data_IF_141054188724
#
_entry.id   IF_141054188724
#
_cell.length_a   1.000
_cell.length_b   1.000
_cell.length_c   1.000
_cell.angle_alpha   90.00
_cell.angle_beta   90.00
_cell.angle_gamma   90.00
#
_symmetry.space_group_name_H-M   'P 1'
#
loop_
_entity.id
_entity.type
_entity.pdbx_description
1 polymer ?
#
# COMPACT_ATOMS: atom_id res chain seq x y z
N UNK A 1 -19.40 23.04 -4.73
CA UNK A 1 -18.53 22.01 -5.79
C UNK A 1 -17.25 22.39 -6.35
N UNK A 2 -16.65 23.73 -6.69
CA UNK A 2 -15.38 23.98 -7.05
C UNK A 2 -14.75 23.84 -6.07
N UNK A 3 -14.96 24.43 -4.21
CA UNK A 3 -14.36 24.40 -2.99
C UNK A 3 -14.22 23.44 -2.49
N UNK A 4 -15.62 22.21 -2.78
CA UNK A 4 -15.65 20.89 -1.99
C UNK A 4 -14.73 20.15 -2.95
N UNK A 5 -14.94 20.26 -4.27
CA UNK A 5 -13.93 19.08 -5.45
C UNK A 5 -12.11 19.56 -4.72
N UNK A 6 -11.57 20.92 -4.39
CA UNK A 6 -10.46 21.10 -4.10
C UNK A 6 -10.09 20.28 -2.70
N UNK A 7 -10.99 20.84 -1.78
CA UNK A 7 -11.00 19.94 -0.23
C UNK A 7 -10.86 18.52 -0.56
N UNK A 8 -11.71 18.21 -1.23
CA UNK A 8 -11.52 16.28 -1.17
C UNK A 8 -10.30 15.64 -1.84
N UNK A 9 -10.17 16.41 -2.78
CA UNK A 9 -8.58 16.55 -3.77
C UNK A 9 -7.49 16.47 -2.69
N UNK A 10 -7.40 17.43 -1.90
CA UNK A 10 -6.34 18.15 -0.70
C UNK A 10 -6.37 16.80 0.42
N UNK A 11 -8.12 16.02 0.41
CA UNK A 11 -7.53 14.69 1.41
C UNK A 11 -7.20 13.38 0.53
N UNK A 12 -7.53 13.19 -0.49
CA UNK A 12 -7.29 12.34 -1.26
C UNK A 12 -5.63 12.45 -1.31
N UNK A 13 -4.83 13.39 -1.42
CA UNK A 13 -3.12 13.99 -1.53
C UNK A 13 -2.85 13.68 -0.32
N UNK A 14 -3.31 14.10 1.03
CA UNK A 14 -2.79 13.95 1.82
C UNK A 14 -3.07 12.63 2.69
N UNK A 15 -3.72 12.11 2.07
CA UNK A 15 -4.44 10.43 2.79
C UNK A 15 -3.27 9.71 1.13
N UNK A 16 -2.35 9.93 0.59
CA UNK A 16 -1.76 9.26 0.16
C UNK A 16 -0.44 9.11 0.41
N UNK A 17 0.21 10.60 1.30
CA UNK A 17 1.17 10.89 1.65
C UNK A 17 1.44 10.36 3.24
N UNK A 18 0.32 9.80 4.18
CA UNK A 18 0.66 8.99 5.22
C UNK A 18 1.29 8.47 5.52
N UNK A 19 1.64 7.11 4.04
CA UNK A 19 3.08 5.53 4.41
C UNK A 19 3.41 6.10 3.70
N UNK A 20 4.32 7.66 3.31
CA UNK A 20 5.50 7.89 2.93
C UNK A 20 5.64 9.47 3.59
N UNK A 21 5.14 10.09 4.00
CA UNK A 21 6.14 11.23 5.15
C UNK A 21 5.54 10.81 6.27
N UNK A 22 4.18 10.83 6.76
CA UNK A 22 3.73 10.67 8.20
C UNK A 22 3.89 9.52 9.17
N UNK A 23 4.73 8.25 8.27
CA UNK A 23 5.16 7.15 9.04
C UNK A 23 3.72 6.46 9.14
N UNK A 24 3.13 6.25 8.38
CA UNK A 24 1.72 5.14 8.17
C UNK A 24 0.93 5.54 9.52
N UNK A 25 0.24 6.22 9.83
CA UNK A 25 -0.52 6.83 10.69
C UNK A 25 -2.07 6.55 10.59
N UNK A 26 -1.93 5.68 9.66
CA UNK A 26 -3.51 4.82 8.75
C UNK A 26 -4.60 6.58 8.33
N UNK A 27 -3.91 7.48 8.33
CA UNK A 27 -5.16 8.61 7.39
C UNK A 27 -5.47 8.06 6.24
N UNK A 28 -4.85 7.06 5.36
CA UNK A 28 -4.98 6.69 3.88
C UNK A 28 -6.25 5.53 4.22
N UNK A 29 -6.91 5.59 5.37
CA UNK A 29 -7.74 4.62 5.52
C UNK A 29 -8.89 5.17 5.27
N UNK A 30 -9.93 3.81 4.50
CA UNK A 30 -11.54 4.65 4.07
C UNK A 30 -12.38 5.25 5.23
N UNK A 31 -11.95 4.36 6.42
CA UNK A 31 -12.91 4.86 7.74
C UNK A 31 -12.35 6.49 8.08
N UNK A 32 -11.36 7.00 8.30
CA UNK A 32 -10.50 8.33 8.12
C UNK A 32 -10.58 9.16 6.92
N UNK A 33 -10.24 8.61 5.80
CA UNK A 33 -10.92 9.52 4.47
C UNK A 33 -12.63 9.57 4.61
N UNK A 34 -13.35 8.82 4.93
CA UNK A 34 -14.90 8.62 4.50
C UNK A 34 -15.78 9.94 5.42
N UNK A 35 -14.87 9.42 6.86
CA UNK A 35 -15.46 11.09 7.55
C UNK A 35 -15.12 11.84 7.37
N UNK A 36 -13.73 12.67 6.76
CA UNK A 36 -12.97 13.78 6.13
C UNK A 36 -14.12 14.31 5.05
N UNK A 37 -14.37 13.42 4.11
CA UNK A 37 -14.96 13.46 3.20
C UNK A 37 -16.61 14.05 3.52
N UNK A 38 -17.45 13.34 4.28
CA UNK A 38 -18.58 13.57 4.88
C UNK A 38 -18.42 14.87 5.78
N UNK A 39 -17.56 15.22 6.33
CA UNK A 39 -17.25 16.45 6.85
C UNK A 39 -17.46 17.70 5.49
N UNK A 40 -16.86 17.95 4.93
CA UNK A 40 -16.43 18.45 3.26
C UNK A 40 -17.77 18.79 2.62
N UNK A 41 -18.64 17.43 2.88
CA UNK A 41 -19.77 17.47 2.24
C UNK A 41 -20.95 17.85 2.93
N UNK A 42 -20.32 17.71 4.04
CA UNK A 42 -22.07 18.09 5.60
C UNK A 42 -22.90 16.89 6.36
N UNK A 43 -22.68 15.95 5.48
CA UNK A 43 -22.97 14.39 5.75
C UNK A 43 -21.92 13.30 6.67
N UNK A 44 -21.33 13.81 7.90
CA UNK A 44 -20.39 12.74 8.49
C UNK A 44 -20.77 11.63 8.73
N UNK A 45 -22.37 11.24 9.29
CA UNK A 45 -23.31 10.48 9.75
C UNK A 45 -22.77 8.98 8.30
N UNK A 46 -23.57 9.91 7.16
CA UNK A 46 -23.08 8.80 6.11
C UNK A 46 -21.87 8.48 5.56
N UNK A 47 -20.80 9.62 6.02
CA UNK A 47 -19.24 9.68 5.45
C UNK A 47 -18.71 8.82 6.32
N UNK A 48 -18.78 8.33 7.49
CA UNK A 48 -18.33 7.26 8.67
C UNK A 48 -19.25 6.01 7.97
N UNK A 49 -20.31 5.62 8.22
CA UNK A 49 -21.32 4.63 7.77
C UNK A 49 -20.40 4.11 6.08
N UNK A 50 -20.37 4.56 5.39
CA UNK A 50 -19.81 4.05 4.00
C UNK A 50 -18.01 4.10 3.91
N UNK A 51 -17.23 4.75 4.78
CA UNK A 51 -15.89 4.84 4.85
C UNK A 51 -15.81 3.08 6.07
N UNK A 52 -16.52 2.99 6.86
CA UNK A 52 -16.52 1.74 7.55
C UNK A 52 -16.76 0.24 6.64
N UNK A 53 -17.96 0.53 5.68
CA UNK A 53 -17.97 -0.35 4.69
C UNK A 53 -16.76 -0.87 3.78
N UNK A 54 -16.64 0.32 2.96
CA UNK A 54 -15.14 0.36 2.35
C UNK A 54 -14.30 -0.15 2.94
N UNK A 55 -13.80 -0.06 4.16
CA UNK A 55 -12.79 -0.57 5.12
C UNK A 55 -12.67 -1.81 5.21
N UNK A 56 -13.84 -2.83 5.40
CA UNK A 56 -14.24 -4.12 5.63
C UNK A 56 -13.72 -4.96 4.22
N UNK A 57 -13.86 -4.29 2.84
CA UNK A 57 -13.14 -4.85 1.46
C UNK A 57 -12.16 -4.85 1.50
N UNK A 58 -11.38 -3.69 2.07
CA UNK A 58 -10.06 -3.53 1.84
C UNK A 58 -8.84 -4.00 3.52
N UNK A 59 -9.91 -4.18 4.50
CA UNK A 59 -9.02 -5.07 5.57
C UNK A 59 -8.42 -6.29 5.62
N UNK A 60 -8.48 -6.72 4.21
CA UNK A 60 -7.44 -8.18 4.20
C UNK A 60 -6.42 -8.00 3.12
N UNK A 61 -6.38 -6.82 2.32
CA UNK A 61 -5.19 -6.13 0.69
C UNK A 61 -4.56 -5.18 1.99
N UNK A 62 -3.04 -5.91 1.31
CA UNK A 62 -2.43 -5.25 2.53
C UNK A 62 -1.23 -5.56 0.76
N UNK A 63 -0.15 -4.14 1.02
CA UNK A 63 0.81 -3.85 -0.14
C UNK A 63 2.29 -4.63 0.66
N UNK A 64 2.65 -6.12 -0.32
CA UNK A 64 3.75 -6.74 0.44
C UNK A 64 4.79 -6.55 -0.78
N UNK A 65 6.09 -6.50 0.25
CA UNK A 65 6.96 -5.87 -1.12
C UNK A 65 6.79 -4.89 -1.86
N UNK A 66 7.04 -5.16 -3.26
CA UNK A 66 6.95 -4.14 -4.49
C UNK A 66 4.95 -4.24 -5.00
N UNK A 67 4.26 -5.22 -4.52
CA UNK A 67 3.00 -4.92 -4.83
C UNK A 67 2.54 -4.10 -4.12
N UNK A 68 1.97 -3.23 -5.36
CA UNK A 68 1.25 -2.45 -4.72
C UNK A 68 -0.70 -2.62 -4.81
N UNK A 69 -1.09 -2.41 -3.73
CA UNK A 69 -2.47 -3.09 -3.95
C UNK A 69 -2.96 -1.99 -4.19
N UNK A 70 -4.53 -2.42 -4.75
CA UNK A 70 -5.57 -1.00 -4.82
C UNK A 70 -5.87 -0.06 -4.02
N UNK A 71 -5.77 1.12 -4.72
CA UNK A 71 -5.51 2.18 -4.17
C UNK A 71 -7.20 2.86 -3.08
N UNK A 72 -6.82 2.28 -2.29
CA UNK A 72 -7.82 2.79 -0.79
C UNK A 72 -7.69 4.41 -0.88
N UNK A 73 -7.15 5.07 -0.92
CA UNK A 73 -6.79 6.36 -0.70
C UNK A 73 -8.13 7.20 -1.97
N UNK A 74 -7.49 6.54 -2.72
CA UNK A 74 -8.52 7.02 -3.88
C UNK A 74 -9.98 6.98 -3.90
N UNK A 75 -9.60 5.19 -4.44
CA UNK A 75 -11.33 4.79 -3.85
C UNK A 75 -12.15 5.14 -2.80
N UNK A 76 -11.58 5.13 -1.73
CA UNK A 76 -12.25 5.67 -0.14
C UNK A 76 -12.62 7.09 -0.33
N UNK A 77 -12.14 7.49 -1.15
CA UNK A 77 -12.78 9.46 -1.05
C UNK A 77 -13.64 9.60 -2.67
N UNK A 78 -13.05 9.19 -3.25
CA UNK A 78 -14.19 9.07 -4.57
C UNK A 78 -15.80 8.50 -4.45
N UNK A 79 -15.63 7.32 -3.79
CA UNK A 79 -17.02 5.93 -3.43
C UNK A 79 -17.53 6.90 -2.36
N UNK A 80 -16.82 7.04 -1.45
CA UNK A 80 -17.58 8.22 -0.49
C UNK A 80 -18.36 9.32 -0.89
N UNK A 81 -17.31 10.44 -1.68
CA UNK A 81 -18.25 11.51 -2.18
C UNK A 81 -19.03 11.43 -2.97
N UNK A 82 -19.13 10.49 -3.61
CA UNK A 82 -20.17 9.87 -4.95
C UNK A 82 -21.78 9.57 -4.29
N UNK A 83 -21.40 8.27 -3.45
CA UNK A 83 -22.28 8.03 -2.67
C UNK A 83 -23.29 9.25 -1.52
N UNK A 84 -22.62 10.14 -1.32
CA UNK A 84 -23.23 11.07 -0.91
C UNK A 84 -24.30 12.21 -1.74
N UNK A 85 -23.03 12.68 -2.78
CA UNK A 85 -23.51 13.24 -3.51
C UNK A 85 -25.18 12.52 -4.58
N UNK A 86 -25.20 11.70 -4.51
CA UNK A 86 -25.96 10.85 -5.48
C UNK A 86 -27.40 10.21 -4.39
N UNK A 87 -26.98 10.73 -3.00
CA UNK A 87 -28.16 9.62 -2.16
C UNK A 87 -28.24 8.54 -2.05
N UNK A 88 -27.52 7.89 -2.84
CA UNK A 88 -27.77 6.27 -3.11
C UNK A 88 -26.92 5.71 -2.05
N UNK A 89 -26.13 5.88 -1.32
CA UNK A 89 -25.78 5.19 0.06
C UNK A 89 -24.63 4.23 -0.42
N UNK A 90 -24.48 3.19 0.52
CA UNK A 90 -23.07 2.85 0.25
C UNK A 90 -23.04 1.57 -1.11
N UNK A 91 -23.92 1.49 -1.57
CA UNK A 91 -24.02 0.17 -2.32
C UNK A 91 -23.65 0.83 -3.66
N UNK A 92 -24.02 2.05 -4.09
CA UNK A 92 -22.90 2.71 -5.07
C UNK A 92 -21.81 3.41 -4.79
N UNK A 93 -21.37 3.67 -3.29
CA UNK A 93 -20.26 3.64 -2.87
C UNK A 93 -19.15 2.76 -3.76
N UNK A 94 -19.40 1.27 -2.97
CA UNK A 94 -18.77 0.19 -3.96
C UNK A 94 -18.54 0.18 -4.99
N UNK A 95 -19.84 0.42 -5.85
CA UNK A 95 -20.06 -0.38 -7.15
C UNK A 95 -18.60 1.20 -7.92
N UNK A 96 -18.30 2.09 -7.41
CA UNK A 96 -17.08 2.84 -8.18
C UNK A 96 -15.91 2.74 -7.14
N UNK A 97 -15.87 2.85 -6.03
CA UNK A 97 -14.65 2.37 -5.25
C UNK A 97 -13.66 1.45 -5.79
N UNK A 98 -14.05 0.23 -6.34
CA UNK A 98 -13.51 -0.49 -6.59
C UNK A 98 -12.18 -0.31 -7.98
N UNK A 99 -13.57 -0.10 -8.84
CA UNK A 99 -12.94 0.13 -10.24
C UNK A 99 -11.69 2.06 -10.22
N UNK A 100 -12.34 2.64 -9.74
CA UNK A 100 -11.43 3.53 -9.30
C UNK A 100 -10.23 3.11 -8.66
N UNK A 101 -10.02 2.46 -7.70
CA UNK A 101 -8.53 2.12 -6.34
C UNK A 101 -8.08 1.35 -7.68
N UNK A 102 -8.91 0.51 -8.79
CA UNK A 102 -7.67 0.26 -9.38
C UNK A 102 -6.84 0.69 -10.76
N UNK A 103 -7.69 1.63 -11.36
CA UNK A 103 -7.23 2.80 -11.84
C UNK A 103 -6.49 3.71 -11.12
N UNK A 104 -6.47 4.18 -9.76
CA UNK A 104 -5.51 5.23 -9.58
C UNK A 104 -3.93 4.30 -8.69
N UNK A 105 -4.44 2.81 -8.64
CA UNK A 105 -3.39 2.17 -8.03
C UNK A 105 -2.33 2.10 -9.95
N UNK A 106 -2.63 1.81 -11.04
CA UNK A 106 -2.68 1.90 -11.87
C UNK A 106 -1.65 2.89 -12.09
N UNK A 107 -1.95 4.42 -11.99
CA UNK A 107 -1.41 5.54 -11.83
C UNK A 107 -0.19 5.35 -10.99
N UNK A 108 -0.65 5.43 -9.26
CA UNK A 108 0.70 4.67 -8.40
C UNK A 108 1.75 4.19 -9.17
N UNK A 109 1.38 2.92 -9.73
CA UNK A 109 2.67 2.04 -9.98
C UNK A 109 3.52 2.90 -11.27
N UNK A 110 3.19 3.61 -12.33
CA UNK A 110 3.68 4.77 -13.14
C UNK A 110 4.41 5.86 -12.24
N UNK A 111 3.75 6.31 -11.37
CA UNK A 111 4.37 7.40 -10.38
C UNK A 111 5.91 6.68 -9.78
N UNK A 112 6.00 5.57 -9.54
CA UNK A 112 7.08 4.49 -8.79
C UNK A 112 7.70 4.36 -10.12
N UNK A 113 7.53 4.39 -11.50
CA UNK A 113 8.27 3.82 -12.26
C UNK A 113 9.36 5.07 -12.72
N UNK A 114 8.13 6.70 -12.72
CA UNK A 114 8.93 7.68 -13.13
C UNK A 114 10.17 7.68 -11.69
N UNK A 115 9.54 7.63 -10.36
CA UNK A 115 10.40 8.20 -9.55
C UNK A 115 11.80 6.88 -8.92
N UNK A 116 11.86 6.22 -9.86
CA UNK A 116 12.71 4.99 -9.90
C UNK A 116 14.36 5.72 -10.89
N UNK A 117 13.81 6.74 -11.56
CA UNK A 117 14.40 7.48 -12.24
C UNK A 117 15.27 8.77 -11.27
N UNK A 118 14.31 9.58 -10.26
CA UNK A 118 14.49 10.20 -9.48
C UNK A 118 15.85 9.76 -8.06
N UNK A 119 15.49 8.60 -7.92
CA UNK A 119 16.23 7.31 -7.25
C UNK A 119 17.63 7.33 -7.94
N UNK A 120 17.97 7.58 -8.65
CA UNK A 120 19.16 7.14 -9.64
C UNK A 120 20.10 8.71 -9.85
N UNK A 121 19.02 9.41 -10.00
CA UNK A 121 19.48 10.98 -9.77
C UNK A 121 19.96 11.21 -8.15
N UNK A 122 19.28 11.05 -7.37
CA UNK A 122 20.12 11.28 -5.76
C UNK A 122 21.53 10.63 -5.51
N UNK A 123 21.05 9.03 -6.13
CA UNK A 123 22.69 9.03 -6.20
C UNK A 123 23.58 9.25 -7.04
N UNK A 124 23.38 9.70 -8.29
CA UNK A 124 24.47 10.74 -8.56
C UNK A 124 25.05 12.02 -7.91
N UNK A 125 24.01 12.64 -7.46
CA UNK A 125 24.47 13.62 -6.32
C UNK A 125 24.97 13.86 -5.33
N UNK A 126 24.70 12.76 -4.56
CA UNK A 126 25.58 11.63 -3.68
C UNK A 126 26.74 11.65 -3.63
N UNK A 127 27.20 11.14 -4.56
CA UNK A 127 28.45 11.11 -4.63
C UNK A 127 29.49 12.11 -5.47
N UNK A 128 28.51 13.58 -5.66
CA UNK A 128 29.43 14.79 -5.59
C UNK A 128 29.26 15.94 -4.15
N UNK A 129 28.60 14.91 -2.79
CA UNK A 129 28.24 15.40 -1.83
C UNK A 129 27.41 16.88 -2.05
N UNK A 130 26.58 16.90 -2.47
CA UNK A 130 25.79 18.32 -3.26
C UNK A 130 24.50 17.87 -2.68
N UNK A 131 24.28 17.80 -1.25
CA UNK A 131 23.13 17.80 -0.51
C UNK A 131 21.84 18.46 -0.41
N UNK A 132 22.14 20.12 -1.13
CA UNK A 132 20.40 20.28 -1.21
C UNK A 132 20.11 19.84 -2.64
N UNK A 133 20.81 19.24 -3.85
CA UNK A 133 19.99 18.21 -4.98
C UNK A 133 19.67 16.87 -4.53
N UNK A 134 20.22 16.25 -3.56
CA UNK A 134 19.79 14.98 -2.63
C UNK A 134 18.84 15.39 -2.70
N UNK A 135 18.37 16.26 -1.68
CA UNK A 135 16.80 16.40 -0.80
C UNK A 135 16.54 17.08 -1.82
N UNK A 136 16.47 17.67 -2.98
CA UNK A 136 15.56 18.35 -3.94
C UNK A 136 14.87 17.12 -4.43
N UNK A 137 15.61 15.43 -5.05
CA UNK A 137 15.69 14.54 -5.72
C UNK A 137 14.42 13.63 -4.79
N UNK A 138 14.72 13.70 -3.26
CA UNK A 138 13.78 13.21 -2.21
C UNK A 138 12.30 13.80 -1.87
N UNK A 139 12.38 15.01 -2.15
CA UNK A 139 11.11 15.41 -2.02
C UNK A 139 9.98 15.41 -3.74
N UNK A 140 10.72 15.67 -4.45
CA UNK A 140 9.80 15.58 -5.82
C UNK A 140 9.19 14.29 -6.14
N UNK A 141 9.22 13.32 -5.63
CA UNK A 141 8.73 12.17 -5.50
C UNK A 141 7.47 12.15 -4.52
N UNK A 142 7.53 12.60 -3.79
CA UNK A 142 6.46 13.13 -3.12
C UNK A 142 5.33 13.74 -3.24
N UNK A 143 5.99 14.90 -3.82
CA UNK A 143 5.15 15.99 -4.80
C UNK A 143 4.33 15.36 -5.89
N UNK A 144 4.78 14.00 -6.70
CA UNK A 144 4.33 13.57 -7.76
C UNK A 144 3.25 12.79 -7.06
N UNK A 145 3.55 11.70 -5.97
CA UNK A 145 2.08 10.70 -5.63
C UNK A 145 1.10 12.12 -4.83
N UNK A 146 1.22 13.26 -4.35
CA UNK A 146 0.18 14.27 -4.44
C UNK A 146 -0.18 14.53 -5.10
N UNK A 147 0.11 14.91 -6.42
CA UNK A 147 -0.66 15.13 -7.77
C UNK A 147 -1.23 13.78 -8.22
N UNK A 148 -0.80 12.80 -8.14
CA UNK A 148 -1.11 11.34 -8.94
C UNK A 148 -2.63 11.30 -8.21
N UNK A 149 -2.77 11.29 -7.06
CA UNK A 149 -4.50 11.18 -6.73
C UNK A 149 -5.24 12.77 -6.24
N UNK A 150 -4.68 13.52 -5.96
CA UNK A 150 -5.30 15.07 -6.07
C UNK A 150 -5.91 15.15 -7.45
N UNK A 151 -5.13 14.88 -8.15
CA UNK A 151 -5.35 16.05 -9.64
C UNK A 151 -6.56 14.90 -10.45
N UNK A 152 -6.95 13.23 -10.36
CA UNK A 152 -7.65 13.21 -10.83
C UNK A 152 -8.85 12.99 -10.09
N UNK A 153 -8.52 12.66 -8.75
CA UNK A 153 -9.72 12.77 -7.54
C UNK A 153 -10.48 14.66 -7.93
N UNK A 154 -9.47 15.40 -7.96
CA UNK A 154 -10.19 16.98 -8.07
C UNK A 154 -11.35 16.65 -9.50
N UNK A 155 -10.80 15.70 -10.63
CA UNK A 155 -11.25 16.23 -11.82
C UNK A 155 -12.81 15.38 -12.20
N UNK A 156 -12.26 13.91 -10.88
CA UNK A 156 -13.33 12.88 -10.66
C UNK A 156 -14.52 13.53 -10.38
N UNK A 157 -14.41 14.77 -9.26
CA UNK A 157 -15.74 15.30 -8.97
C UNK A 157 -16.12 16.24 -9.66
N UNK A 158 -15.27 16.98 -10.44
CA UNK A 158 -15.47 18.06 -11.01
C UNK A 158 -16.89 17.94 -12.22
N UNK A 159 -16.86 16.49 -13.05
CA UNK A 159 -17.27 16.03 -14.48
C UNK A 159 -17.90 14.94 -13.43
N UNK A 160 -18.28 14.43 -12.69
CA UNK A 160 -19.08 13.74 -11.99
C UNK A 160 -19.24 12.24 -11.77
N UNK A 161 -19.73 11.11 -11.18
CA UNK A 161 -19.65 9.61 -11.26
C UNK A 161 -20.02 8.87 -12.56
N UNK A 162 -20.86 9.34 -13.38
CA UNK A 162 -21.76 8.79 -14.46
C UNK A 162 -20.00 8.88 -15.18
N UNK A 163 -19.58 9.99 -15.46
CA UNK A 163 -18.82 10.60 -17.00
C UNK A 163 -17.03 9.71 -16.20
N UNK A 164 -17.25 9.98 -14.89
CA UNK A 164 -16.03 8.89 -14.69
C UNK A 164 -16.10 7.56 -14.84
N UNK A 165 -17.12 6.48 -14.41
CA UNK A 165 -17.49 5.05 -14.71
C UNK A 165 -17.39 5.07 -16.52
N UNK A 166 -18.26 5.98 -17.31
CA UNK A 166 -18.16 5.94 -18.44
C UNK A 166 -16.70 5.93 -18.82
N UNK A 167 -16.30 6.62 -18.67
CA UNK A 167 -14.18 7.23 -19.30
C UNK A 167 -13.42 5.80 -18.44
N UNK A 168 -13.67 5.50 -17.33
CA UNK A 168 -13.32 4.26 -17.08
C UNK A 168 -13.28 2.35 -17.87
N UNK A 169 -14.63 2.72 -18.75
CA UNK A 169 -14.89 1.45 -19.46
C UNK A 169 -14.72 1.38 -20.78
N UNK A 170 -14.19 2.95 -21.14
CA UNK A 170 -13.27 3.98 -22.34
C UNK A 170 -12.28 3.29 -22.91
N UNK A 171 -11.38 2.51 -21.52
CA UNK A 171 -10.23 2.72 -21.45
C UNK A 171 -9.70 1.18 -22.03
N UNK A 172 -9.23 0.82 -23.19
CA UNK A 172 -8.88 -0.67 -23.70
C UNK A 172 -8.66 -1.31 -22.44
N UNK A 173 -8.93 -2.30 -22.59
CA UNK A 173 -8.64 -3.68 -21.63
C UNK A 173 -6.86 -3.46 -21.52
N UNK A 174 -6.29 -4.13 -22.72
CA UNK A 174 -5.26 -4.38 -22.91
C UNK A 174 -4.61 -3.43 -22.19
N UNK A 175 -4.26 -2.19 -22.13
CA UNK A 175 -3.69 -0.88 -21.43
C UNK A 175 -3.97 -0.98 -19.99
N UNK A 176 -5.04 -1.30 -19.21
CA UNK A 176 -5.13 -1.99 -17.90
C UNK A 176 -4.48 -3.12 -17.77
N UNK A 177 -5.05 -4.55 -18.42
CA UNK A 177 -4.13 -5.44 -18.33
C UNK A 177 -2.76 -5.42 -18.13
N UNK A 178 -2.13 -4.85 -19.33
CA UNK A 178 -0.76 -4.44 -19.50
C UNK A 178 -0.04 -3.77 -18.27
N UNK A 179 -0.86 -2.68 -17.98
CA UNK A 179 -0.40 -1.73 -16.32
C UNK A 179 -0.26 -2.65 -15.31
N UNK A 180 -1.69 -3.92 -15.63
CA UNK A 180 -2.13 -4.79 -14.06
C UNK A 180 -0.39 -5.92 -14.34
N UNK A 181 -0.53 -6.53 -15.55
CA UNK A 181 0.80 -7.26 -15.44
C UNK A 181 2.34 -6.55 -15.10
N UNK A 182 2.81 -5.75 -15.51
CA UNK A 182 3.65 -5.04 -14.72
C UNK A 182 3.75 -4.48 -13.57
N UNK A 183 2.58 -4.09 -12.92
CA UNK A 183 2.51 -4.03 -11.26
C UNK A 183 2.37 -5.26 -10.77
N UNK A 184 2.01 -6.49 -11.23
CA UNK A 184 2.37 -7.54 -10.17
C UNK A 184 3.40 -8.34 -10.77
N UNK A 185 4.22 -7.91 -11.53
CA UNK A 185 5.83 -8.04 -11.12
C UNK A 185 6.55 -7.50 -10.71
N UNK A 186 6.02 -6.30 -9.97
CA UNK A 186 6.94 -5.79 -8.90
C UNK A 186 6.59 -6.38 -7.72
N UNK A 187 5.86 -6.80 -7.03
CA UNK A 187 5.32 -7.65 -5.82
C UNK A 187 6.78 -9.04 -6.30
N UNK A 188 6.58 -9.44 -7.18
CA UNK A 188 7.56 -11.20 -7.38
C UNK A 188 9.18 -10.38 -6.96
N UNK A 189 9.68 -9.29 -7.14
CA UNK A 189 10.86 -9.05 -6.98
C UNK A 189 10.50 -8.33 -5.86
N UNK A 190 10.07 -8.09 -4.74
CA UNK A 190 9.59 -7.36 -3.40
C UNK A 190 9.31 -8.56 -2.73
N UNK A 191 9.29 -9.96 -3.13
CA UNK A 191 9.02 -11.30 -2.63
C UNK A 191 10.63 -11.71 -2.66
N UNK A 192 10.77 -11.28 -3.81
CA UNK A 192 12.11 -11.82 -3.99
C UNK A 192 13.53 -11.61 -2.91
N UNK A 193 13.49 -10.10 -2.74
CA UNK A 193 14.09 -9.46 -2.10
C UNK A 193 14.65 -9.80 -0.34
N UNK A 194 12.86 -9.46 -0.32
CA UNK A 194 12.32 -10.09 1.01
C UNK A 194 13.22 -11.41 1.74
N UNK A 195 12.80 -12.28 0.29
CA UNK A 195 13.47 -14.17 0.48
C UNK A 195 14.40 -14.15 0.47
N UNK A 196 15.58 -12.99 0.12
CA UNK A 196 17.25 -13.04 0.00
C UNK A 196 17.40 -12.68 1.91
N UNK A 197 16.67 -11.55 1.69
CA UNK A 197 17.16 -10.95 2.96
C UNK A 197 16.85 -12.18 4.28
N UNK A 198 15.65 -12.67 4.75
CA UNK A 198 15.28 -13.71 5.74
C UNK A 198 15.23 -15.06 5.43
N UNK A 199 15.66 -15.42 4.28
CA UNK A 199 15.60 -17.00 3.95
C UNK A 199 17.16 -17.32 4.21
N UNK A 200 17.44 -18.00 5.90
CA UNK A 200 18.82 -18.78 5.57
C UNK A 200 17.90 -20.80 5.23
N UNK A 201 19.35 -21.31 5.12
CA UNK A 201 19.03 -22.19 5.11
C UNK A 201 18.27 -23.19 6.34
N UNK A 202 18.48 -22.87 7.22
CA UNK A 202 17.62 -23.32 8.81
C UNK A 202 16.33 -23.02 8.66
N UNK A 203 15.76 -21.34 8.46
CA UNK A 203 14.86 -21.00 8.26
C UNK A 203 13.86 -21.41 7.16
N UNK A 204 14.02 -22.12 5.99
CA UNK A 204 14.29 -22.38 4.45
C UNK A 204 12.99 -23.45 4.50
N UNK A 205 12.80 -24.00 5.63
CA UNK A 205 11.98 -25.31 6.00
C UNK A 205 10.22 -24.77 6.02
N UNK A 206 10.91 -23.92 7.46
CA UNK A 206 9.34 -23.06 8.14
C UNK A 206 8.62 -21.74 6.83
N UNK A 207 9.21 -21.21 5.83
CA UNK A 207 8.91 -20.78 5.06
C UNK A 207 7.88 -21.84 3.77
N UNK A 208 8.86 -23.25 3.64
CA UNK A 208 7.96 -23.84 2.36
C UNK A 208 6.65 -25.06 3.26
N UNK A 209 7.08 -24.57 4.44
CA UNK A 209 5.29 -25.27 5.36
C UNK A 209 4.61 -24.16 5.49
N UNK A 210 4.53 -22.67 5.63
CA UNK A 210 3.79 -21.58 5.24
C UNK A 210 3.68 -21.60 3.83
N UNK A 211 4.09 -21.71 2.77
CA UNK A 211 3.59 -21.73 1.38
C UNK A 211 2.39 -23.12 1.07
N UNK A 212 3.25 -24.35 1.79
CA UNK A 212 2.47 -25.02 1.44
C UNK A 212 0.35 -25.09 2.02
N UNK A 213 0.74 -24.44 3.21
CA UNK A 213 -0.36 -24.21 4.62
C UNK A 213 -1.29 -23.20 3.69
N UNK A 214 -0.35 -22.14 2.87
CA UNK A 214 -1.30 -20.70 1.76
C UNK A 214 -1.81 -21.48 0.53
N UNK A 215 -1.08 -22.71 0.32
CA UNK A 215 -1.31 -22.63 -1.29
C UNK A 215 -2.41 -23.97 -1.69
N UNK A 216 -2.36 -24.47 -0.81
CA UNK A 216 -3.48 -26.11 0.10
C UNK A 216 -4.20 -26.17 1.16
N UNK A 217 -3.83 -25.48 2.45
CA UNK A 217 -4.55 -25.63 3.42
C UNK A 217 -6.12 -24.45 3.65
N UNK A 218 -6.12 -23.76 2.58
CA UNK A 218 -7.41 -22.64 2.80
C UNK A 218 -7.51 -21.87 3.37
N UNK A 219 -6.07 -21.32 4.37
CA UNK A 219 -6.49 -20.74 5.56
C UNK A 219 -6.48 -19.30 4.99
N UNK A 220 -6.66 -18.44 5.72
CA UNK A 220 -6.70 -17.26 5.64
C UNK A 220 -5.20 -16.57 6.13
N UNK A 221 -4.67 -15.78 5.27
CA UNK A 221 -3.22 -15.27 5.79
C UNK A 221 -2.68 -15.22 6.77
N UNK A 222 -4.05 -14.18 7.72
CA UNK A 222 -3.65 -14.22 9.18
C UNK A 222 -3.81 -15.21 10.10
N UNK A 223 -4.56 -16.55 9.63
CA UNK A 223 -4.19 -17.58 10.62
C UNK A 223 -2.90 -18.27 10.57
N UNK A 224 -2.40 -18.29 9.12
CA UNK A 224 -1.12 -18.71 9.22
C UNK A 224 -0.24 -18.07 9.88
N UNK A 225 0.02 -16.81 9.70
CA UNK A 225 1.07 -15.89 10.60
C UNK A 225 0.53 -16.14 11.85
N UNK A 226 -0.98 -16.52 13.08
CA UNK A 226 -0.93 -16.24 13.64
C UNK A 226 -0.14 -18.06 14.64
N UNK A 227 -0.59 -19.08 13.23
CA UNK A 227 0.28 -20.34 13.80
C UNK A 227 1.64 -20.31 14.09
N UNK A 228 2.04 -19.03 12.63
CA UNK A 228 3.56 -18.71 12.72
C UNK A 228 4.30 -18.08 13.82
N UNK A 229 3.26 -17.53 13.94
CA UNK A 229 3.93 -16.76 15.84
C UNK A 229 4.07 -17.47 16.96
N UNK A 230 2.87 -19.01 16.91
CA UNK A 230 2.63 -20.01 18.11
C UNK A 230 4.40 -20.81 17.59
N UNK A 231 4.36 -20.87 16.50
CA UNK A 231 5.56 -22.33 16.62
C UNK A 231 7.34 -20.96 16.82
N UNK A 232 6.83 -19.79 16.66
CA UNK A 232 8.16 -19.03 16.83
C UNK A 232 8.34 -18.97 18.27
N UNK A 233 7.12 -18.48 18.87
CA UNK A 233 7.37 -18.59 20.36
C UNK A 233 7.81 -20.19 21.08
N UNK A 234 7.58 -21.10 20.67
CA UNK A 234 8.15 -22.16 21.15
C UNK A 234 9.43 -22.49 20.52
N UNK A 235 9.84 -22.68 19.54
CA UNK A 235 11.07 -22.45 19.11
C UNK A 235 11.93 -21.52 19.96
N UNK A 236 11.55 -20.55 20.37
CA UNK A 236 12.30 -19.51 21.08
C UNK A 236 12.25 -19.91 22.63
N UNK A 237 11.22 -20.36 22.68
CA UNK A 237 11.41 -20.92 24.43
C UNK A 237 12.40 -22.11 24.46
N UNK A 238 12.28 -23.05 23.02
CA UNK A 238 13.48 -24.15 23.20
C UNK A 238 15.12 -23.72 22.86
N UNK A 239 15.07 -22.43 22.25
CA UNK A 239 16.63 -22.31 21.92
C UNK A 239 17.25 -21.58 23.11
N UNK A 240 16.34 -20.36 23.83
CA UNK A 240 17.06 -19.95 25.00
C UNK A 240 16.91 -20.88 26.24
N UNK A 241 16.06 -21.99 26.19
CA UNK A 241 16.80 -22.98 27.18
C UNK A 241 18.32 -23.73 26.82
N UNK A 242 18.38 -23.70 25.79
CA UNK A 242 19.37 -24.59 25.37
C UNK A 242 20.94 -23.98 25.59
N UNK A 243 20.67 -22.19 25.42
CA UNK A 243 21.82 -21.39 25.76
C UNK A 243 21.70 -21.22 27.30
N UNK A 244 21.11 -21.38 27.97
CA UNK A 244 21.09 -21.39 29.66
C UNK A 244 21.51 -22.40 30.18
N UNK A 245 21.70 -23.24 29.39
CA UNK A 245 22.34 -25.24 29.95
C UNK A 245 23.56 -25.26 29.68
N UNK A 246 24.16 -24.42 28.58
CA UNK A 246 25.71 -24.37 28.10
C UNK A 246 26.68 -23.55 28.54
N UNK A 247 27.30 -23.82 28.75
CA UNK A 247 28.95 -22.90 29.58
C UNK A 247 28.75 -21.87 28.51
N UNK A 248 28.54 -20.16 29.66
CA UNK A 248 29.34 -18.72 28.63
C UNK A 248 30.30 -18.79 28.04
N UNK A 249 31.30 -19.57 27.33
CA UNK A 249 32.30 -19.04 26.88
C UNK A 249 32.23 -19.66 25.12
N UNK A 250 30.96 -20.37 24.62
CA UNK A 250 31.22 -20.28 23.17
C UNK A 250 29.90 -19.51 22.07
N UNK A 251 29.51 -18.02 22.63
CA UNK A 251 28.79 -17.38 22.47
C UNK A 251 29.63 -16.30 21.53
N UNK A 252 29.99 -17.24 20.28
CA UNK A 252 29.99 -16.43 19.23
C UNK A 252 28.96 -16.70 17.89
N UNK A 253 28.33 -15.57 17.65
CA UNK A 253 27.42 -15.30 16.60
C UNK A 253 27.71 -15.70 15.84
N UNK A 254 26.47 -17.08 15.44
CA UNK A 254 26.36 -17.81 14.50
C UNK A 254 24.79 -17.89 13.83
N UNK A 255 24.00 -17.13 14.61
CA UNK A 255 22.57 -16.60 14.23
C UNK A 255 22.49 -15.62 13.46
N UNK A 256 23.36 -14.55 12.83
CA UNK A 256 23.58 -14.12 11.24
C UNK A 256 24.97 -14.59 11.05
N UNK A 257 24.69 -15.92 10.05
CA UNK A 257 25.81 -15.88 9.00
C UNK A 257 25.29 -15.02 8.13
N UNK A 258 25.34 -13.81 7.61
CA UNK A 258 24.88 -12.68 7.02
C UNK A 258 25.77 -11.41 7.52
N UNK A 259 27.21 -11.02 7.53
CA UNK A 259 27.35 -10.38 7.23
C UNK A 259 26.74 -9.69 5.87
N UNK A 260 26.23 -8.72 5.95
CA UNK A 260 26.09 -7.81 4.66
C UNK A 260 27.21 -6.99 4.05
N UNK A 261 27.60 -7.92 2.96
CA UNK A 261 29.12 -7.21 2.53
C UNK A 261 27.88 -6.43 1.87
N UNK A 262 28.89 -5.04 1.96
CA UNK A 262 28.27 -4.52 1.46
C UNK A 262 29.23 -3.96 -0.16
N UNK A 263 30.17 -4.93 0.07
CA UNK A 263 30.93 -4.71 -1.61
C UNK A 263 29.95 -4.66 -3.24
#
# INVERSE_FOLDING_TARGET
MLVQATMLAIIAGVGILDGRIFGQSMLDRPIVTGMLVGLVLGDIKSGIMIGAQLELIWMGIAGIGAATPPDVVTGGVLGTAFAILSGNGAEVALAVAVPVAVLAQSLGVLVRIINSYFSQKAVFYAKQADFKKVTIMMWLPVILFFLSTSVPTFLAIMIGADKVTALINAIPKVILDGLGVAGTLLPAVGFALLMDMLLSKKMSVFFFIGFLLASYGGLDITAIALFGVCVAFVLNFYINNKENNQNPQLAINTLTEGEIDFE
#
